data_IF_322340918317
#
_entry.id   IF_322340918317
#
_cell.length_a   1.000
_cell.length_b   1.000
_cell.length_c   1.000
_cell.angle_alpha   90.00
_cell.angle_beta   90.00
_cell.angle_gamma   90.00
#
_symmetry.space_group_name_H-M   'P 1'
#
loop_
_entity.id
_entity.type
_entity.pdbx_description
1 polymer ?
2 non-polymer ?
3 water ?
#
# COMPACT_ATOMS: atom_id res chain seq x y z
N UNK A 24 -9.05 -26.04 -31.09
CA UNK A 24 -9.90 -26.95 -30.36
C UNK A 24 -11.13 -26.31 -29.77
N UNK A 25 -11.17 -24.98 -29.82
CA UNK A 25 -12.31 -24.24 -29.29
C UNK A 25 -13.57 -24.56 -30.07
N UNK A 26 -14.70 -24.57 -29.36
CA UNK A 26 -15.99 -24.73 -29.99
C UNK A 26 -16.30 -23.52 -30.87
N UNK A 27 -17.19 -23.73 -31.84
CA UNK A 27 -17.58 -22.64 -32.73
C UNK A 27 -18.27 -21.51 -31.97
N UNK A 28 -18.88 -21.82 -30.82
CA UNK A 28 -19.54 -20.79 -30.03
C UNK A 28 -18.52 -19.87 -29.38
N UNK A 29 -17.47 -20.43 -28.78
CA UNK A 29 -16.46 -19.60 -28.13
C UNK A 29 -15.64 -18.81 -29.15
N UNK A 30 -15.36 -19.42 -30.31
CA UNK A 30 -14.63 -18.71 -31.35
C UNK A 30 -15.45 -17.55 -31.91
N UNK A 31 -16.76 -17.73 -32.04
CA UNK A 31 -17.62 -16.64 -32.51
C UNK A 31 -17.72 -15.53 -31.48
N UNK A 32 -17.78 -15.89 -30.19
CA UNK A 32 -17.84 -14.87 -29.15
C UNK A 32 -16.56 -14.03 -29.12
N UNK A 33 -15.40 -14.69 -29.24
CA UNK A 33 -14.14 -13.95 -29.24
C UNK A 33 -14.01 -13.06 -30.47
N UNK A 34 -14.62 -13.45 -31.59
CA UNK A 34 -14.61 -12.65 -32.80
C UNK A 34 -15.77 -11.67 -32.87
N UNK A 35 -16.45 -11.42 -31.75
CA UNK A 35 -17.51 -10.42 -31.65
C UNK A 35 -18.66 -10.70 -32.62
N UNK A 36 -19.00 -11.99 -32.78
CA UNK A 36 -20.14 -12.33 -33.63
C UNK A 36 -21.46 -12.19 -32.89
N UNK A 37 -21.46 -12.36 -31.57
CA UNK A 37 -22.67 -12.29 -30.75
C UNK A 37 -22.54 -11.13 -29.77
N UNK A 38 -23.00 -9.93 -30.14
CA UNK A 38 -22.90 -8.80 -29.21
C UNK A 38 -23.84 -8.90 -28.02
N UNK A 39 -24.98 -9.59 -28.17
CA UNK A 39 -25.98 -9.71 -27.12
C UNK A 39 -26.15 -11.16 -26.68
N UNK A 40 -25.04 -11.88 -26.53
CA UNK A 40 -25.10 -13.26 -26.08
C UNK A 40 -25.54 -13.32 -24.61
N UNK A 41 -26.21 -14.42 -24.27
CA UNK A 41 -26.70 -14.63 -22.91
C UNK A 41 -26.14 -15.93 -22.35
N UNK A 42 -26.25 -16.08 -21.03
CA UNK A 42 -25.76 -17.29 -20.38
C UNK A 42 -26.55 -18.53 -20.80
N UNK A 43 -27.82 -18.35 -21.16
CA UNK A 43 -28.63 -19.48 -21.62
C UNK A 43 -28.12 -20.05 -22.93
N UNK A 44 -27.41 -19.25 -23.74
CA UNK A 44 -26.97 -19.67 -25.06
C UNK A 44 -25.63 -20.39 -25.05
N UNK A 45 -24.95 -20.46 -23.90
CA UNK A 45 -23.68 -21.14 -23.79
C UNK A 45 -23.80 -22.41 -22.94
N UNK A 46 -25.00 -22.98 -22.85
CA UNK A 46 -25.19 -24.21 -22.11
C UNK A 46 -24.36 -25.33 -22.72
N UNK A 47 -23.78 -26.16 -21.86
CA UNK A 47 -22.86 -27.19 -22.29
C UNK A 47 -21.46 -26.74 -22.58
N UNK A 48 -21.18 -25.42 -22.49
CA UNK A 48 -19.85 -24.89 -22.76
C UNK A 48 -19.34 -24.03 -21.60
N UNK A 49 -19.85 -24.24 -20.39
CA UNK A 49 -19.48 -23.38 -19.27
C UNK A 49 -18.04 -23.63 -18.86
N UNK A 50 -17.61 -24.89 -18.84
CA UNK A 50 -16.23 -25.20 -18.48
C UNK A 50 -15.26 -24.60 -19.49
N UNK A 51 -15.57 -24.71 -20.79
CA UNK A 51 -14.71 -24.13 -21.81
C UNK A 51 -14.65 -22.61 -21.69
N UNK A 52 -15.81 -21.97 -21.48
CA UNK A 52 -15.83 -20.52 -21.35
C UNK A 52 -15.12 -20.05 -20.09
N UNK A 53 -15.28 -20.79 -18.98
CA UNK A 53 -14.66 -20.37 -17.73
C UNK A 53 -13.14 -20.38 -17.81
N UNK A 54 -12.57 -21.26 -18.63
CA UNK A 54 -11.13 -21.37 -18.77
C UNK A 54 -10.57 -20.50 -19.89
N UNK A 55 -11.42 -19.78 -20.61
CA UNK A 55 -10.99 -18.83 -21.62
C UNK A 55 -10.94 -17.42 -21.02
N UNK A 56 -9.99 -16.62 -21.51
CA UNK A 56 -9.82 -15.27 -20.98
C UNK A 56 -11.07 -14.43 -21.19
N UNK A 57 -11.62 -14.46 -22.40
CA UNK A 57 -12.79 -13.63 -22.69
C UNK A 57 -14.09 -14.32 -22.27
N UNK A 58 -14.14 -15.65 -22.36
CA UNK A 58 -15.33 -16.36 -21.92
C UNK A 58 -15.56 -16.28 -20.42
N UNK A 59 -14.48 -16.30 -19.64
CA UNK A 59 -14.60 -16.15 -18.19
C UNK A 59 -15.16 -14.79 -17.82
N UNK A 60 -14.69 -13.72 -18.48
CA UNK A 60 -15.22 -12.40 -18.22
C UNK A 60 -16.69 -12.28 -18.63
N UNK A 61 -17.09 -13.04 -19.66
CA UNK A 61 -18.49 -13.05 -20.05
C UNK A 61 -19.36 -13.61 -18.93
N UNK A 62 -18.94 -14.71 -18.33
CA UNK A 62 -19.71 -15.30 -17.23
C UNK A 62 -19.71 -14.36 -16.03
N UNK A 63 -18.58 -13.70 -15.77
CA UNK A 63 -18.48 -12.79 -14.62
C UNK A 63 -19.52 -11.68 -14.71
N UNK A 64 -19.50 -10.90 -15.80
CA UNK A 64 -20.39 -9.75 -15.91
C UNK A 64 -21.85 -10.18 -15.98
N UNK A 65 -22.12 -11.40 -16.46
CA UNK A 65 -23.49 -11.89 -16.54
C UNK A 65 -23.96 -12.53 -15.24
N UNK A 66 -23.04 -13.01 -14.41
CA UNK A 66 -23.43 -13.72 -13.19
C UNK A 66 -24.12 -12.81 -12.18
N UNK A 67 -23.99 -11.49 -12.32
CA UNK A 67 -24.54 -10.60 -11.31
C UNK A 67 -26.01 -10.27 -11.54
N UNK A 68 -26.57 -10.59 -12.70
CA UNK A 68 -27.92 -10.17 -13.05
C UNK A 68 -28.80 -11.33 -13.51
N UNK A 69 -28.38 -12.56 -13.28
CA UNK A 69 -29.13 -13.74 -13.68
C UNK A 69 -29.95 -14.26 -12.50
N UNK A 70 -31.04 -14.95 -12.81
CA UNK A 70 -31.87 -15.55 -11.78
C UNK A 70 -31.09 -16.65 -11.07
N UNK A 71 -31.44 -16.97 -9.82
CA UNK A 71 -30.77 -18.08 -9.14
C UNK A 71 -30.84 -19.38 -9.90
N UNK A 72 -31.89 -19.57 -10.71
CA UNK A 72 -31.99 -20.79 -11.52
C UNK A 72 -30.94 -20.78 -12.63
N UNK A 73 -30.73 -19.63 -13.28
CA UNK A 73 -29.69 -19.54 -14.30
C UNK A 73 -28.31 -19.68 -13.69
N UNK A 74 -28.10 -19.14 -12.49
CA UNK A 74 -26.83 -19.34 -11.80
C UNK A 74 -26.63 -20.81 -11.44
N UNK A 75 -27.71 -21.49 -11.02
CA UNK A 75 -27.59 -22.90 -10.67
C UNK A 75 -27.21 -23.75 -11.88
N UNK A 76 -27.73 -23.41 -13.06
CA UNK A 76 -27.36 -24.14 -14.27
C UNK A 76 -25.89 -23.94 -14.60
N UNK A 77 -25.39 -22.71 -14.42
CA UNK A 77 -23.96 -22.47 -14.59
C UNK A 77 -23.16 -23.20 -13.51
N UNK A 78 -23.66 -23.19 -12.27
CA UNK A 78 -22.96 -23.84 -11.18
C UNK A 78 -22.89 -25.35 -11.35
N UNK A 79 -23.86 -25.95 -12.05
CA UNK A 79 -23.88 -27.40 -12.22
C UNK A 79 -22.72 -27.86 -13.09
N UNK A 80 -22.38 -27.09 -14.13
CA UNK A 80 -21.34 -27.50 -15.06
C UNK A 80 -19.93 -27.29 -14.54
N UNK A 81 -19.76 -26.63 -13.40
CA UNK A 81 -18.43 -26.36 -12.84
C UNK A 81 -18.23 -26.98 -11.47
N UNK A 82 -19.26 -27.61 -10.89
CA UNK A 82 -19.13 -28.13 -9.53
C UNK A 82 -18.11 -29.25 -9.45
N UNK A 83 -18.09 -30.15 -10.43
CA UNK A 83 -17.19 -31.29 -10.37
C UNK A 83 -15.73 -30.86 -10.52
N UNK A 84 -15.48 -29.76 -11.23
CA UNK A 84 -14.13 -29.24 -11.42
C UNK A 84 -13.92 -27.90 -10.73
N UNK A 85 -14.64 -27.67 -9.63
CA UNK A 85 -14.52 -26.39 -8.92
C UNK A 85 -13.13 -26.23 -8.32
N UNK A 86 -12.59 -27.28 -7.69
CA UNK A 86 -11.25 -27.20 -7.13
C UNK A 86 -10.22 -26.98 -8.22
N UNK A 87 -10.45 -27.52 -9.42
CA UNK A 87 -9.57 -27.24 -10.55
C UNK A 87 -9.66 -25.78 -10.97
N UNK A 88 -10.87 -25.22 -10.98
CA UNK A 88 -11.06 -23.85 -11.43
C UNK A 88 -10.55 -22.82 -10.43
N UNK A 89 -10.47 -23.17 -9.14
CA UNK A 89 -10.02 -22.22 -8.14
C UNK A 89 -8.57 -21.81 -8.36
N UNK A 90 -7.76 -22.68 -8.98
CA UNK A 90 -6.36 -22.35 -9.28
C UNK A 90 -6.15 -22.01 -10.74
N UNK A 91 -7.20 -22.02 -11.55
CA UNK A 91 -7.06 -21.64 -12.94
C UNK A 91 -6.90 -20.13 -13.07
N UNK A 92 -6.13 -19.70 -14.07
CA UNK A 92 -5.84 -18.29 -14.26
C UNK A 92 -7.11 -17.51 -14.57
N UNK A 93 -8.06 -18.13 -15.29
CA UNK A 93 -9.30 -17.48 -15.67
C UNK A 93 -10.52 -18.06 -14.98
N UNK A 94 -10.51 -19.34 -14.63
CA UNK A 94 -11.65 -19.95 -13.98
C UNK A 94 -11.83 -19.51 -12.54
N UNK A 95 -10.77 -19.04 -11.88
CA UNK A 95 -10.89 -18.64 -10.48
C UNK A 95 -11.82 -17.44 -10.32
N UNK A 96 -11.93 -16.59 -11.35
CA UNK A 96 -12.84 -15.44 -11.26
C UNK A 96 -14.30 -15.89 -11.24
N UNK A 97 -14.62 -16.96 -11.97
CA UNK A 97 -15.98 -17.49 -11.95
C UNK A 97 -16.30 -18.04 -10.56
N UNK A 98 -15.32 -18.67 -9.92
CA UNK A 98 -15.53 -19.13 -8.54
C UNK A 98 -15.69 -17.95 -7.60
N UNK A 99 -14.93 -16.88 -7.83
CA UNK A 99 -15.06 -15.68 -7.00
C UNK A 99 -16.44 -15.06 -7.14
N UNK A 100 -16.95 -14.97 -8.38
CA UNK A 100 -18.26 -14.37 -8.59
C UNK A 100 -19.38 -15.20 -7.98
N UNK A 101 -19.22 -16.52 -7.93
CA UNK A 101 -20.23 -17.35 -7.28
C UNK A 101 -20.25 -17.12 -5.77
N UNK A 102 -19.12 -16.75 -5.17
CA UNK A 102 -19.14 -16.32 -3.78
C UNK A 102 -19.81 -14.97 -3.64
N UNK A 103 -19.68 -14.10 -4.64
CA UNK A 103 -20.23 -12.75 -4.57
C UNK A 103 -21.70 -12.67 -4.95
N UNK A 104 -22.20 -13.64 -5.73
CA UNK A 104 -23.59 -13.59 -6.18
C UNK A 104 -24.33 -14.91 -6.12
N UNK A 105 -23.72 -15.98 -5.60
CA UNK A 105 -24.37 -17.27 -5.56
C UNK A 105 -25.23 -17.46 -4.33
N UNK A 106 -26.06 -18.50 -4.37
CA UNK A 106 -26.96 -18.80 -3.27
C UNK A 106 -26.19 -19.45 -2.12
N UNK A 107 -26.91 -19.77 -1.04
CA UNK A 107 -26.27 -20.24 0.18
C UNK A 107 -25.62 -21.61 -0.01
N UNK A 108 -26.41 -22.58 -0.47
CA UNK A 108 -25.89 -23.94 -0.61
C UNK A 108 -24.78 -24.02 -1.66
N UNK A 109 -24.77 -23.09 -2.61
CA UNK A 109 -23.66 -23.03 -3.56
C UNK A 109 -22.37 -22.62 -2.87
N UNK A 110 -22.42 -21.63 -1.98
CA UNK A 110 -21.23 -21.24 -1.24
C UNK A 110 -20.82 -22.33 -0.25
N UNK A 111 -21.79 -23.02 0.34
CA UNK A 111 -21.47 -24.15 1.20
C UNK A 111 -20.85 -25.30 0.41
N UNK A 112 -21.29 -25.49 -0.84
CA UNK A 112 -20.70 -26.53 -1.68
C UNK A 112 -19.27 -26.16 -2.07
N UNK A 113 -19.04 -24.90 -2.43
CA UNK A 113 -17.69 -24.45 -2.75
C UNK A 113 -16.79 -24.50 -1.52
N UNK A 114 -17.33 -24.17 -0.36
CA UNK A 114 -16.53 -24.23 0.86
C UNK A 114 -16.21 -25.67 1.25
N UNK A 115 -17.09 -26.61 0.94
CA UNK A 115 -16.81 -28.02 1.26
C UNK A 115 -15.66 -28.55 0.42
N UNK A 116 -15.51 -28.08 -0.81
CA UNK A 116 -14.36 -28.46 -1.62
C UNK A 116 -13.07 -27.85 -1.08
N UNK A 117 -13.17 -26.66 -0.48
CA UNK A 117 -11.99 -26.01 0.08
C UNK A 117 -11.58 -26.66 1.40
N UNK A 118 -12.52 -27.26 2.13
CA UNK A 118 -12.20 -27.91 3.40
C UNK A 118 -11.14 -28.98 3.18
N UNK A 119 -10.04 -28.87 3.92
CA UNK A 119 -8.90 -29.76 3.77
C UNK A 119 -7.85 -29.26 2.81
N UNK A 120 -8.13 -28.22 2.02
CA UNK A 120 -7.17 -27.67 1.08
C UNK A 120 -7.01 -26.16 1.25
N UNK A 121 -7.33 -25.63 2.43
CA UNK A 121 -7.23 -24.18 2.64
C UNK A 121 -5.78 -23.73 2.57
N UNK A 122 -4.86 -24.51 3.15
CA UNK A 122 -3.45 -24.15 3.11
C UNK A 122 -2.91 -24.20 1.69
N UNK A 123 -3.27 -25.23 0.93
CA UNK A 123 -2.77 -25.36 -0.44
C UNK A 123 -3.26 -24.21 -1.32
N UNK A 124 -4.51 -23.79 -1.14
CA UNK A 124 -5.06 -22.70 -1.94
C UNK A 124 -4.49 -21.35 -1.53
N UNK A 125 -4.37 -21.11 -0.22
CA UNK A 125 -3.87 -19.82 0.25
C UNK A 125 -2.45 -19.54 -0.19
N UNK A 126 -1.68 -20.58 -0.52
CA UNK A 126 -0.32 -20.42 -1.01
C UNK A 126 -0.25 -20.31 -2.53
N UNK A 127 -1.37 -20.47 -3.22
CA UNK A 127 -1.41 -20.39 -4.67
C UNK A 127 -1.70 -18.95 -5.10
N UNK A 128 -1.31 -18.65 -6.35
CA UNK A 128 -1.44 -17.29 -6.86
C UNK A 128 -2.91 -16.87 -6.93
N UNK A 129 -3.76 -17.72 -7.50
CA UNK A 129 -5.18 -17.41 -7.62
C UNK A 129 -6.02 -18.05 -6.53
N UNK A 130 -5.50 -19.09 -5.86
CA UNK A 130 -6.21 -19.67 -4.74
C UNK A 130 -6.35 -18.73 -3.56
N UNK A 131 -5.33 -17.88 -3.33
CA UNK A 131 -5.40 -16.95 -2.22
C UNK A 131 -6.53 -15.95 -2.40
N UNK A 132 -6.86 -15.61 -3.65
CA UNK A 132 -8.00 -14.73 -3.92
C UNK A 132 -9.32 -15.46 -3.73
N UNK A 133 -9.36 -16.76 -4.02
CA UNK A 133 -10.57 -17.53 -3.74
C UNK A 133 -10.79 -17.65 -2.24
N UNK A 134 -9.71 -17.85 -1.48
CA UNK A 134 -9.83 -17.94 -0.02
C UNK A 134 -10.34 -16.61 0.55
N UNK A 135 -9.83 -15.49 0.01
CA UNK A 135 -10.28 -14.19 0.48
C UNK A 135 -11.76 -13.95 0.17
N UNK A 136 -12.18 -14.25 -1.06
CA UNK A 136 -13.57 -14.08 -1.42
C UNK A 136 -14.48 -15.01 -0.63
N UNK A 137 -13.99 -16.20 -0.29
CA UNK A 137 -14.78 -17.13 0.51
C UNK A 137 -15.04 -16.57 1.90
N UNK A 138 -13.97 -16.19 2.61
CA UNK A 138 -14.13 -15.62 3.95
C UNK A 138 -14.93 -14.32 3.94
N UNK A 139 -15.10 -13.70 2.78
CA UNK A 139 -15.83 -12.44 2.68
C UNK A 139 -17.33 -12.63 2.52
N UNK A 140 -17.78 -13.78 2.05
CA UNK A 140 -19.18 -13.96 1.70
C UNK A 140 -19.85 -15.20 2.29
N UNK A 141 -19.11 -16.11 2.92
CA UNK A 141 -19.72 -17.31 3.49
C UNK A 141 -20.15 -16.99 4.92
N UNK A 142 -21.10 -17.75 5.50
CA UNK A 142 -21.52 -17.47 6.88
C UNK A 142 -20.38 -17.59 7.87
N UNK A 143 -20.62 -17.06 9.07
CA UNK A 143 -19.56 -16.96 10.07
C UNK A 143 -19.10 -18.33 10.54
N UNK A 144 -20.02 -19.28 10.70
CA UNK A 144 -19.64 -20.62 11.15
C UNK A 144 -18.70 -21.29 10.17
N UNK A 145 -18.84 -21.00 8.87
CA UNK A 145 -17.91 -21.54 7.88
C UNK A 145 -16.63 -20.71 7.81
N UNK A 146 -16.70 -19.42 8.15
CA UNK A 146 -15.49 -18.63 8.29
C UNK A 146 -14.63 -19.15 9.43
N UNK A 147 -15.26 -19.52 10.54
CA UNK A 147 -14.50 -20.01 11.70
C UNK A 147 -13.85 -21.34 11.40
N UNK A 148 -14.60 -22.29 10.84
CA UNK A 148 -14.03 -23.59 10.49
C UNK A 148 -12.91 -23.47 9.49
N UNK A 149 -12.93 -22.41 8.68
CA UNK A 149 -11.89 -22.19 7.67
C UNK A 149 -10.70 -21.41 8.23
N UNK A 150 -10.95 -20.46 9.13
CA UNK A 150 -9.84 -19.71 9.71
C UNK A 150 -9.11 -20.55 10.76
N UNK A 151 -9.79 -21.52 11.37
CA UNK A 151 -9.11 -22.43 12.29
C UNK A 151 -8.10 -23.30 11.56
N UNK A 152 -8.33 -23.57 10.28
CA UNK A 152 -7.36 -24.29 9.48
C UNK A 152 -6.15 -23.43 9.13
N UNK A 153 -6.32 -22.10 9.13
CA UNK A 153 -5.21 -21.19 8.87
C UNK A 153 -4.29 -21.06 10.09
N UNK A 154 -4.86 -21.08 11.30
CA UNK A 154 -4.05 -20.92 12.50
C UNK A 154 -3.05 -22.05 12.68
N UNK A 155 -3.21 -23.16 11.96
CA UNK A 155 -2.29 -24.29 12.11
C UNK A 155 -0.97 -24.04 11.42
N UNK A 156 -0.92 -23.10 10.48
CA UNK A 156 0.27 -22.80 9.69
C UNK A 156 0.47 -21.29 9.56
N UNK A 157 0.20 -20.55 10.65
CA UNK A 157 0.28 -19.10 10.59
C UNK A 157 1.69 -18.63 10.24
N UNK A 158 2.71 -19.26 10.84
CA UNK A 158 4.08 -18.86 10.58
C UNK A 158 4.47 -19.06 9.11
N UNK A 159 3.94 -20.12 8.49
CA UNK A 159 4.23 -20.35 7.07
C UNK A 159 3.51 -19.35 6.18
N UNK A 160 2.30 -18.92 6.56
CA UNK A 160 1.49 -18.07 5.71
C UNK A 160 1.98 -16.63 5.69
N UNK A 161 2.44 -16.11 6.83
CA UNK A 161 2.81 -14.70 6.90
C UNK A 161 4.02 -14.38 6.03
N UNK A 162 4.84 -15.37 5.68
CA UNK A 162 6.03 -15.14 4.88
C UNK A 162 5.85 -15.55 3.43
N UNK A 163 4.71 -16.11 3.07
CA UNK A 163 4.48 -16.58 1.70
C UNK A 163 4.09 -15.42 0.80
N UNK A 164 4.42 -15.58 -0.49
CA UNK A 164 4.13 -14.53 -1.47
C UNK A 164 2.64 -14.26 -1.60
N UNK A 165 1.81 -15.29 -1.42
CA UNK A 165 0.36 -15.13 -1.50
C UNK A 165 -0.35 -15.44 -0.20
N UNK A 166 0.24 -16.26 0.67
CA UNK A 166 -0.40 -16.56 1.95
C UNK A 166 -0.52 -15.36 2.86
N UNK A 167 0.38 -14.38 2.72
CA UNK A 167 0.33 -13.20 3.56
C UNK A 167 -0.92 -12.38 3.31
N UNK A 168 -1.45 -12.39 2.09
CA UNK A 168 -2.67 -11.65 1.80
C UNK A 168 -3.88 -12.24 2.50
N UNK A 169 -3.90 -13.56 2.70
CA UNK A 169 -4.97 -14.18 3.46
C UNK A 169 -4.87 -13.80 4.93
N UNK A 170 -3.65 -13.77 5.47
CA UNK A 170 -3.46 -13.39 6.87
C UNK A 170 -3.85 -11.94 7.09
N UNK A 171 -3.54 -11.06 6.12
CA UNK A 171 -3.96 -9.67 6.24
C UNK A 171 -5.48 -9.55 6.29
N UNK A 172 -6.18 -10.36 5.48
CA UNK A 172 -7.63 -10.30 5.45
C UNK A 172 -8.23 -10.63 6.81
N UNK A 173 -7.67 -11.62 7.51
CA UNK A 173 -8.16 -11.97 8.84
C UNK A 173 -7.85 -10.86 9.83
N UNK A 174 -6.71 -10.21 9.69
CA UNK A 174 -6.37 -9.10 10.57
C UNK A 174 -7.29 -7.91 10.38
N UNK A 175 -7.90 -7.77 9.19
CA UNK A 175 -8.77 -6.64 8.93
C UNK A 175 -10.24 -6.94 9.21
N UNK A 176 -10.66 -8.20 9.05
CA UNK A 176 -12.08 -8.54 9.17
C UNK A 176 -12.36 -9.75 10.05
N UNK A 177 -11.34 -10.36 10.64
CA UNK A 177 -11.55 -11.51 11.48
C UNK A 177 -11.94 -11.15 12.89
N UNK A 178 -12.09 -12.18 13.73
CA UNK A 178 -12.45 -11.99 15.12
C UNK A 178 -11.23 -11.56 15.93
N UNK A 179 -11.44 -10.82 17.03
CA UNK A 179 -10.30 -10.41 17.85
C UNK A 179 -9.48 -11.57 18.39
N UNK A 180 -10.13 -12.71 18.68
CA UNK A 180 -9.39 -13.89 19.12
C UNK A 180 -8.50 -14.43 18.01
N UNK A 181 -8.97 -14.36 16.76
CA UNK A 181 -8.16 -14.80 15.64
C UNK A 181 -6.97 -13.86 15.43
N UNK A 182 -7.18 -12.55 15.58
CA UNK A 182 -6.08 -11.61 15.46
C UNK A 182 -5.06 -11.79 16.58
N UNK A 183 -5.52 -12.18 17.78
CA UNK A 183 -4.59 -12.42 18.88
C UNK A 183 -3.69 -13.61 18.60
N UNK A 184 -4.23 -14.65 17.95
CA UNK A 184 -3.40 -15.79 17.59
C UNK A 184 -2.35 -15.40 16.56
N UNK A 185 -2.70 -14.49 15.64
CA UNK A 185 -1.74 -14.05 14.64
C UNK A 185 -0.69 -13.14 15.28
N UNK A 186 -1.11 -12.28 16.22
CA UNK A 186 -0.16 -11.42 16.92
C UNK A 186 0.80 -12.26 17.76
N UNK A 187 0.29 -13.31 18.41
CA UNK A 187 1.16 -14.18 19.21
C UNK A 187 2.17 -14.90 18.34
N UNK A 188 1.83 -15.20 17.09
CA UNK A 188 2.78 -15.84 16.20
C UNK A 188 3.87 -14.89 15.74
N UNK A 189 3.58 -13.60 15.70
CA UNK A 189 4.53 -12.58 15.33
C UNK A 189 5.40 -12.13 16.50
N UNK A 190 4.91 -12.30 17.70
CA UNK A 190 5.61 -11.90 18.91
C UNK A 190 6.93 -12.64 19.05
N UNK A 191 7.97 -11.87 19.24
CA UNK A 191 9.31 -12.39 19.32
C UNK A 191 10.07 -12.36 18.01
N UNK A 192 9.40 -12.06 16.92
CA UNK A 192 10.04 -12.00 15.61
C UNK A 192 9.76 -10.72 14.87
N UNK A 193 9.36 -9.72 15.61
CA UNK A 193 8.90 -8.46 15.03
C UNK A 193 9.98 -7.83 14.18
N UNK A 194 11.22 -7.81 14.67
CA UNK A 194 12.30 -7.19 13.91
C UNK A 194 12.56 -7.93 12.60
N UNK A 195 12.64 -9.26 12.67
CA UNK A 195 12.98 -10.03 11.47
C UNK A 195 11.84 -9.97 10.46
N UNK A 196 10.60 -10.19 10.91
CA UNK A 196 9.48 -10.21 9.98
C UNK A 196 9.16 -8.83 9.41
N UNK A 197 9.50 -7.76 10.14
CA UNK A 197 9.32 -6.43 9.59
C UNK A 197 10.19 -6.21 8.36
N UNK A 198 11.38 -6.82 8.34
CA UNK A 198 12.28 -6.71 7.20
C UNK A 198 11.97 -7.70 6.09
N UNK A 199 11.06 -8.63 6.31
CA UNK A 199 10.67 -9.58 5.28
C UNK A 199 9.82 -8.87 4.23
N UNK A 200 9.97 -9.29 2.96
CA UNK A 200 9.28 -8.62 1.87
C UNK A 200 7.76 -8.72 2.02
N UNK A 201 7.26 -9.89 2.39
CA UNK A 201 5.82 -10.10 2.50
C UNK A 201 5.31 -10.05 3.94
N UNK A 202 6.11 -10.47 4.91
CA UNK A 202 5.67 -10.43 6.30
C UNK A 202 5.54 -9.02 6.83
N UNK A 203 6.24 -8.06 6.22
CA UNK A 203 6.13 -6.66 6.65
C UNK A 203 4.69 -6.18 6.55
N UNK A 204 3.97 -6.60 5.50
CA UNK A 204 2.57 -6.24 5.38
C UNK A 204 1.75 -6.80 6.53
N UNK A 205 2.10 -8.01 6.99
CA UNK A 205 1.36 -8.63 8.08
C UNK A 205 1.68 -7.94 9.40
N UNK A 206 2.95 -7.60 9.63
CA UNK A 206 3.34 -6.92 10.85
C UNK A 206 2.68 -5.55 10.93
N UNK A 207 2.57 -4.86 9.79
CA UNK A 207 1.91 -3.55 9.77
C UNK A 207 0.43 -3.67 10.13
N UNK A 208 -0.25 -4.70 9.61
CA UNK A 208 -1.65 -4.89 9.92
C UNK A 208 -1.86 -5.24 11.39
N UNK A 209 -0.89 -5.93 12.00
CA UNK A 209 -0.97 -6.19 13.44
C UNK A 209 -0.92 -4.91 14.24
N UNK A 210 0.02 -4.02 13.91
CA UNK A 210 0.12 -2.74 14.60
C UNK A 210 -1.17 -1.94 14.42
N UNK A 211 -1.85 -2.12 13.30
CA UNK A 211 -3.06 -1.35 13.02
C UNK A 211 -4.29 -1.93 13.71
N UNK A 212 -4.44 -3.26 13.70
CA UNK A 212 -5.70 -3.88 14.09
C UNK A 212 -5.65 -4.67 15.40
N UNK A 213 -4.47 -4.90 15.97
CA UNK A 213 -4.42 -5.56 17.26
C UNK A 213 -4.93 -4.63 18.35
N UNK A 214 -5.17 -5.20 19.53
CA UNK A 214 -5.60 -4.39 20.66
C UNK A 214 -4.47 -3.45 21.08
N UNK A 215 -4.84 -2.42 21.86
CA UNK A 215 -3.87 -1.43 22.28
C UNK A 215 -2.79 -2.04 23.17
N UNK A 216 -3.12 -3.11 23.89
CA UNK A 216 -2.11 -3.80 24.69
C UNK A 216 -1.18 -4.63 23.81
N UNK A 217 -1.75 -5.39 22.87
CA UNK A 217 -0.95 -6.24 21.99
C UNK A 217 0.02 -5.41 21.16
N UNK A 218 -0.47 -4.32 20.56
CA UNK A 218 0.40 -3.50 19.72
C UNK A 218 1.40 -2.71 20.55
N UNK A 219 1.10 -2.43 21.82
CA UNK A 219 2.09 -1.81 22.70
C UNK A 219 3.19 -2.79 23.06
N UNK A 220 2.87 -4.08 23.17
CA UNK A 220 3.90 -5.09 23.39
C UNK A 220 4.75 -5.27 22.15
N UNK A 221 4.13 -5.26 20.97
CA UNK A 221 4.88 -5.40 19.72
C UNK A 221 5.81 -4.21 19.51
N UNK A 222 5.32 -3.00 19.81
CA UNK A 222 6.18 -1.82 19.70
C UNK A 222 7.30 -1.88 20.74
N UNK A 223 6.98 -2.35 21.95
CA UNK A 223 8.00 -2.44 23.00
C UNK A 223 9.11 -3.41 22.62
N UNK A 224 8.80 -4.43 21.82
CA UNK A 224 9.80 -5.42 21.46
C UNK A 224 10.95 -4.78 20.68
N UNK A 225 10.63 -3.93 19.71
CA UNK A 225 11.67 -3.25 18.94
C UNK A 225 12.18 -1.99 19.64
N UNK A 226 11.59 -1.61 20.77
CA UNK A 226 12.10 -0.52 21.58
C UNK A 226 13.17 -0.98 22.57
N UNK A 227 13.43 -2.28 22.65
CA UNK A 227 14.45 -2.79 23.57
C UNK A 227 15.84 -2.58 23.00
N UNK A 228 16.80 -2.38 23.90
CA UNK A 228 18.19 -2.20 23.51
C UNK A 228 18.79 -3.55 23.13
N UNK A 229 19.35 -3.64 21.92
CA UNK A 229 20.04 -4.83 21.46
C UNK A 229 21.48 -4.49 21.14
N UNK A 230 22.29 -5.53 20.91
CA UNK A 230 23.71 -5.37 20.62
C UNK A 230 24.01 -5.36 19.14
N UNK A 231 22.99 -5.24 18.29
CA UNK A 231 23.19 -5.22 16.86
C UNK A 231 23.94 -4.00 16.38
N UNK A 232 24.39 -4.02 15.12
CA UNK A 232 25.12 -2.86 14.59
C UNK A 232 24.35 -1.56 14.72
N UNK A 233 23.05 -1.58 14.48
CA UNK A 233 22.16 -0.47 14.74
C UNK A 233 21.04 -0.93 15.65
N UNK A 234 20.39 0.03 16.32
CA UNK A 234 19.24 -0.30 17.13
C UNK A 234 18.14 -0.90 16.27
N UNK A 235 17.23 -1.64 16.92
CA UNK A 235 16.13 -2.26 16.20
C UNK A 235 15.30 -1.22 15.46
N UNK A 236 15.03 -0.08 16.10
CA UNK A 236 14.23 0.95 15.47
C UNK A 236 14.98 1.60 14.30
N UNK A 237 16.25 1.95 14.51
CA UNK A 237 17.01 2.58 13.43
C UNK A 237 17.22 1.64 12.26
N UNK A 238 17.46 0.35 12.54
CA UNK A 238 17.57 -0.64 11.47
C UNK A 238 16.28 -0.71 10.66
N UNK A 239 15.13 -0.62 11.33
CA UNK A 239 13.84 -0.68 10.64
C UNK A 239 13.59 0.58 9.81
N UNK A 240 13.99 1.75 10.33
CA UNK A 240 13.74 3.00 9.63
C UNK A 240 14.49 3.06 8.30
N UNK A 241 15.66 2.43 8.23
CA UNK A 241 16.47 2.42 7.01
C UNK A 241 16.24 1.18 6.17
N UNK A 242 15.39 0.25 6.61
CA UNK A 242 15.13 -0.96 5.86
C UNK A 242 14.10 -0.72 4.77
N UNK A 243 14.18 -1.51 3.69
CA UNK A 243 13.30 -1.33 2.56
C UNK A 243 11.84 -1.59 2.93
N UNK A 244 11.60 -2.61 3.74
CA UNK A 244 10.23 -3.02 4.08
C UNK A 244 9.82 -2.65 5.50
N UNK A 245 10.76 -2.61 6.44
CA UNK A 245 10.42 -2.35 7.83
C UNK A 245 10.11 -0.88 8.10
N UNK A 246 10.54 0.04 7.23
CA UNK A 246 10.23 1.45 7.45
C UNK A 246 8.74 1.72 7.34
N UNK A 247 8.04 0.95 6.52
CA UNK A 247 6.59 1.06 6.45
C UNK A 247 5.93 0.63 7.75
N UNK A 248 6.59 -0.24 8.51
CA UNK A 248 6.06 -0.65 9.81
C UNK A 248 6.32 0.43 10.86
N UNK A 249 7.47 1.10 10.77
CA UNK A 249 7.79 2.17 11.72
C UNK A 249 6.77 3.30 11.59
N UNK A 250 6.42 3.67 10.36
CA UNK A 250 5.46 4.76 10.15
C UNK A 250 4.13 4.45 10.82
N UNK A 251 3.69 3.19 10.76
CA UNK A 251 2.43 2.82 11.41
C UNK A 251 2.59 2.80 12.93
N UNK A 252 3.77 2.43 13.44
CA UNK A 252 4.00 2.45 14.88
C UNK A 252 3.97 3.88 15.42
N UNK A 253 4.53 4.83 14.65
CA UNK A 253 4.51 6.24 15.07
C UNK A 253 3.08 6.74 15.19
N UNK A 254 2.17 6.24 14.36
CA UNK A 254 0.80 6.75 14.36
C UNK A 254 0.01 6.30 15.58
N UNK A 255 0.25 5.08 16.06
CA UNK A 255 -0.61 4.48 17.08
C UNK A 255 0.07 4.36 18.44
N UNK A 256 1.37 4.61 18.55
CA UNK A 256 2.05 4.43 19.82
C UNK A 256 1.55 5.42 20.86
N UNK A 257 1.45 4.95 22.11
CA UNK A 257 1.09 5.82 23.21
C UNK A 257 2.22 6.83 23.45
N UNK A 258 1.90 7.97 24.07
CA UNK A 258 2.93 9.01 24.27
C UNK A 258 4.22 8.51 24.90
N UNK A 259 4.15 7.52 25.77
CA UNK A 259 5.34 6.95 26.36
C UNK A 259 6.23 6.28 25.34
N UNK A 260 5.68 5.29 24.63
CA UNK A 260 6.45 4.61 23.59
C UNK A 260 6.71 5.53 22.41
N UNK A 261 5.85 6.53 22.18
CA UNK A 261 6.06 7.44 21.07
C UNK A 261 7.34 8.26 21.23
N UNK A 262 7.57 8.78 22.44
CA UNK A 262 8.79 9.55 22.67
C UNK A 262 10.04 8.72 22.48
N UNK A 263 9.97 7.42 22.79
CA UNK A 263 11.13 6.55 22.62
C UNK A 263 11.41 6.33 21.14
N UNK A 264 10.37 6.11 20.34
CA UNK A 264 10.55 5.89 18.91
C UNK A 264 11.05 7.17 18.24
N UNK A 265 10.43 8.30 18.55
CA UNK A 265 10.83 9.56 17.93
C UNK A 265 12.23 9.99 18.35
N UNK A 266 12.63 9.64 19.58
CA UNK A 266 13.99 9.97 20.01
C UNK A 266 15.02 9.26 19.13
N UNK A 267 14.80 7.98 18.84
CA UNK A 267 15.72 7.26 17.97
C UNK A 267 15.71 7.83 16.55
N UNK A 268 14.57 8.34 16.10
CA UNK A 268 14.49 8.94 14.78
C UNK A 268 15.27 10.25 14.71
N UNK A 269 15.22 11.04 15.77
CA UNK A 269 15.91 12.32 15.77
C UNK A 269 17.43 12.17 15.82
N UNK A 270 17.92 11.11 16.45
CA UNK A 270 19.36 10.89 16.55
C UNK A 270 19.99 10.56 15.20
N UNK A 271 19.20 10.08 14.24
CA UNK A 271 19.72 9.65 12.94
C UNK A 271 19.07 10.42 11.79
N UNK A 272 18.51 11.60 12.07
CA UNK A 272 17.80 12.36 11.04
C UNK A 272 18.72 12.70 9.86
N UNK A 273 19.98 13.04 10.15
CA UNK A 273 20.89 13.45 9.09
C UNK A 273 21.08 12.33 8.07
N UNK A 274 21.25 11.09 8.54
CA UNK A 274 21.38 9.97 7.62
C UNK A 274 20.04 9.53 7.04
N UNK A 275 18.95 9.69 7.80
CA UNK A 275 17.66 9.20 7.33
C UNK A 275 17.13 10.00 6.15
N UNK A 276 17.33 11.33 6.17
CA UNK A 276 16.81 12.15 5.09
C UNK A 276 17.49 11.86 3.76
N UNK A 277 18.69 11.26 3.79
CA UNK A 277 19.41 10.93 2.57
C UNK A 277 19.39 9.44 2.26
N UNK A 278 18.98 8.59 3.19
CA UNK A 278 18.91 7.16 2.93
C UNK A 278 17.81 6.85 1.93
N UNK A 279 17.99 5.75 1.19
CA UNK A 279 17.03 5.38 0.15
C UNK A 279 15.66 5.10 0.73
N UNK A 280 15.61 4.49 1.92
CA UNK A 280 14.34 4.15 2.55
C UNK A 280 14.02 4.97 3.79
N UNK A 281 15.03 5.50 4.48
CA UNK A 281 14.78 6.31 5.65
C UNK A 281 14.10 7.63 5.36
N UNK A 282 14.22 8.14 4.14
CA UNK A 282 13.59 9.41 3.80
C UNK A 282 12.08 9.33 3.84
N UNK A 283 11.51 8.14 3.64
CA UNK A 283 10.06 7.99 3.69
C UNK A 283 9.53 8.17 5.11
N UNK A 284 10.27 7.67 6.11
CA UNK A 284 9.85 7.85 7.50
C UNK A 284 9.89 9.33 7.87
N UNK A 285 10.90 10.05 7.39
CA UNK A 285 10.98 11.48 7.67
C UNK A 285 9.81 12.21 7.04
N UNK A 286 9.46 11.87 5.79
CA UNK A 286 8.32 12.49 5.15
C UNK A 286 7.03 12.22 5.93
N UNK A 287 6.87 11.01 6.45
CA UNK A 287 5.67 10.68 7.21
C UNK A 287 5.56 11.52 8.47
N UNK A 288 6.69 11.77 9.14
CA UNK A 288 6.68 12.62 10.33
C UNK A 288 6.35 14.05 9.95
N UNK A 289 6.80 14.50 8.78
CA UNK A 289 6.49 15.86 8.34
C UNK A 289 5.02 16.01 7.95
N UNK A 290 4.39 14.94 7.50
CA UNK A 290 3.00 15.05 7.07
C UNK A 290 2.03 14.90 8.23
N UNK A 291 2.30 13.98 9.16
CA UNK A 291 1.35 13.62 10.19
C UNK A 291 1.86 13.77 11.62
N UNK A 292 3.12 14.16 11.80
CA UNK A 292 3.70 14.23 13.13
C UNK A 292 3.34 15.51 13.86
N UNK A 293 3.75 15.56 15.13
CA UNK A 293 3.56 16.74 15.95
C UNK A 293 4.40 17.90 15.42
N UNK A 294 3.99 19.13 15.69
CA UNK A 294 4.80 20.27 15.22
C UNK A 294 6.20 20.33 15.82
N UNK A 295 6.39 19.76 17.01
CA UNK A 295 7.72 19.74 17.61
C UNK A 295 8.67 18.83 16.84
N UNK A 296 8.17 17.66 16.41
CA UNK A 296 9.00 16.76 15.62
C UNK A 296 9.28 17.33 14.24
N UNK A 297 8.29 18.00 13.64
CA UNK A 297 8.49 18.66 12.36
C UNK A 297 9.53 19.78 12.49
N UNK A 298 9.55 20.47 13.63
CA UNK A 298 10.48 21.58 13.82
C UNK A 298 11.92 21.07 13.92
N UNK A 299 12.13 19.93 14.58
CA UNK A 299 13.48 19.40 14.70
C UNK A 299 13.98 18.82 13.37
N UNK A 300 13.06 18.37 12.51
CA UNK A 300 13.46 17.94 11.18
C UNK A 300 13.81 19.15 10.32
N UNK A 301 13.00 20.20 10.39
CA UNK A 301 13.28 21.43 9.65
C UNK A 301 14.62 22.01 10.07
N UNK A 302 14.90 22.01 11.38
CA UNK A 302 16.17 22.49 11.88
C UNK A 302 17.35 21.67 11.38
N UNK A 303 17.13 20.39 11.07
CA UNK A 303 18.24 19.56 10.60
C UNK A 303 18.59 19.86 9.15
N UNK A 304 17.59 19.96 8.27
CA UNK A 304 17.84 20.31 6.88
C UNK A 304 18.08 21.80 6.69
N UNK A 305 17.79 22.62 7.70
CA UNK A 305 18.09 24.04 7.62
C UNK A 305 19.59 24.25 7.45
N UNK A 306 19.96 25.03 6.44
CA UNK A 306 21.35 25.27 6.09
C UNK A 306 21.86 24.39 4.98
N UNK A 307 21.05 23.45 4.50
CA UNK A 307 21.44 22.51 3.46
C UNK A 307 20.36 22.37 2.41
N UNK A 308 19.45 23.34 2.31
CA UNK A 308 18.35 23.24 1.36
C UNK A 308 18.88 23.10 -0.06
N UNK A 309 19.90 23.89 -0.41
CA UNK A 309 20.46 23.84 -1.75
C UNK A 309 21.01 22.46 -2.09
N UNK A 310 21.82 21.89 -1.19
CA UNK A 310 22.42 20.60 -1.47
C UNK A 310 21.38 19.49 -1.40
N UNK A 311 20.51 19.52 -0.39
CA UNK A 311 19.55 18.44 -0.22
C UNK A 311 18.45 18.48 -1.28
N UNK A 312 18.16 19.66 -1.84
CA UNK A 312 17.17 19.74 -2.90
C UNK A 312 17.66 19.08 -4.18
N UNK A 313 18.97 19.12 -4.43
CA UNK A 313 19.56 18.44 -5.58
C UNK A 313 19.84 16.97 -5.32
N UNK A 314 19.58 16.49 -4.11
CA UNK A 314 19.79 15.09 -3.78
C UNK A 314 18.61 14.26 -4.26
N UNK A 315 18.91 13.09 -4.84
CA UNK A 315 17.86 12.25 -5.42
C UNK A 315 16.84 11.83 -4.37
N UNK A 316 17.27 11.62 -3.12
CA UNK A 316 16.40 11.16 -2.06
C UNK A 316 15.97 12.27 -1.10
N UNK A 317 16.87 13.18 -0.75
CA UNK A 317 16.56 14.21 0.23
C UNK A 317 15.71 15.34 -0.34
N UNK A 318 15.53 15.40 -1.66
CA UNK A 318 14.74 16.47 -2.25
C UNK A 318 13.29 16.42 -1.79
N UNK A 319 12.71 15.22 -1.72
CA UNK A 319 11.33 15.08 -1.28
C UNK A 319 11.18 15.45 0.19
N UNK A 320 12.24 15.29 0.99
CA UNK A 320 12.19 15.73 2.39
C UNK A 320 12.12 17.24 2.46
N UNK A 321 12.99 17.93 1.71
CA UNK A 321 12.99 19.39 1.70
C UNK A 321 11.65 19.91 1.19
N UNK A 322 11.08 19.25 0.18
CA UNK A 322 9.77 19.66 -0.32
C UNK A 322 8.71 19.56 0.77
N UNK A 323 8.74 18.49 1.55
CA UNK A 323 7.77 18.35 2.65
C UNK A 323 8.00 19.37 3.74
N UNK A 324 9.26 19.78 3.96
CA UNK A 324 9.52 20.80 4.97
C UNK A 324 8.95 22.15 4.54
N UNK A 325 9.06 22.48 3.27
CA UNK A 325 8.47 23.73 2.77
C UNK A 325 6.96 23.67 2.84
N UNK A 326 6.39 22.47 2.73
CA UNK A 326 4.94 22.35 2.70
C UNK A 326 4.32 22.30 4.09
N UNK A 327 5.02 21.75 5.08
CA UNK A 327 4.40 21.47 6.38
C UNK A 327 5.01 22.24 7.57
N UNK A 328 6.09 22.98 7.37
CA UNK A 328 6.66 23.73 8.48
C UNK A 328 5.79 24.93 8.83
N UNK A 329 6.09 25.57 9.95
CA UNK A 329 5.39 26.77 10.35
C UNK A 329 5.78 27.94 9.43
N UNK A 330 5.02 29.03 9.55
CA UNK A 330 5.25 30.17 8.67
C UNK A 330 6.64 30.76 8.87
N UNK A 331 7.11 30.82 10.12
CA UNK A 331 8.43 31.37 10.39
C UNK A 331 9.53 30.45 9.88
N UNK A 332 9.35 29.13 10.01
CA UNK A 332 10.33 28.20 9.49
C UNK A 332 10.36 28.21 7.96
N UNK A 333 9.19 28.34 7.33
CA UNK A 333 9.14 28.46 5.88
C UNK A 333 9.84 29.73 5.42
N UNK A 334 9.69 30.81 6.18
CA UNK A 334 10.33 32.07 5.79
C UNK A 334 11.85 31.94 5.80
N UNK A 335 12.40 31.21 6.76
CA UNK A 335 13.84 31.05 6.83
C UNK A 335 14.33 30.07 5.75
N UNK A 336 13.57 28.99 5.52
CA UNK A 336 13.95 28.05 4.48
C UNK A 336 13.94 28.72 3.11
N UNK A 337 12.92 29.53 2.83
CA UNK A 337 12.81 30.18 1.53
C UNK A 337 13.85 31.29 1.39
N UNK A 338 14.07 32.06 2.46
CA UNK A 338 15.04 33.14 2.40
C UNK A 338 16.47 32.62 2.26
N UNK A 339 16.74 31.42 2.77
CA UNK A 339 18.08 30.84 2.65
C UNK A 339 18.48 30.67 1.19
N UNK A 340 17.53 30.29 0.34
CA UNK A 340 17.82 30.10 -1.07
C UNK A 340 17.93 31.43 -1.81
N UNK A 341 17.14 32.43 -1.41
CA UNK A 341 17.14 33.72 -2.09
C UNK A 341 18.42 34.52 -1.88
N UNK A 342 19.33 34.05 -1.04
CA UNK A 342 20.59 34.76 -0.80
C UNK A 342 21.79 33.88 -1.13
N UNK A 349 22.96 32.49 -8.38
CA UNK A 349 21.87 32.40 -7.42
C UNK A 349 21.47 30.95 -7.20
N UNK A 350 21.06 30.62 -5.97
CA UNK A 350 20.68 29.25 -5.67
C UNK A 350 19.41 28.84 -6.39
N UNK A 351 18.48 29.79 -6.60
CA UNK A 351 17.23 29.47 -7.28
C UNK A 351 17.49 29.01 -8.71
N UNK A 352 18.44 29.63 -9.40
CA UNK A 352 18.74 29.24 -10.77
C UNK A 352 19.27 27.80 -10.82
N UNK A 353 20.18 27.46 -9.91
CA UNK A 353 20.69 26.09 -9.85
C UNK A 353 19.57 25.11 -9.53
N UNK A 354 18.63 25.50 -8.68
CA UNK A 354 17.56 24.60 -8.29
C UNK A 354 16.53 24.43 -9.40
N UNK A 355 16.26 25.50 -10.16
CA UNK A 355 15.29 25.39 -11.25
C UNK A 355 15.83 24.54 -12.39
N UNK A 356 17.15 24.53 -12.59
CA UNK A 356 17.74 23.69 -13.62
C UNK A 356 17.87 22.24 -13.19
N UNK A 357 17.83 21.96 -11.89
CA UNK A 357 17.99 20.61 -11.39
C UNK A 357 16.70 19.81 -11.56
N UNK A 358 16.85 18.49 -11.72
CA UNK A 358 15.69 17.62 -11.90
C UNK A 358 14.93 17.39 -10.61
N UNK A 359 15.62 17.40 -9.46
CA UNK A 359 14.94 17.17 -8.19
C UNK A 359 14.61 18.48 -7.49
N UNK A 360 15.58 19.40 -7.43
CA UNK A 360 15.38 20.70 -6.78
C UNK A 360 14.34 21.56 -7.47
N UNK A 361 13.92 21.20 -8.70
CA UNK A 361 12.90 21.98 -9.39
C UNK A 361 11.59 21.99 -8.61
N UNK A 362 11.19 20.84 -8.06
CA UNK A 362 9.93 20.77 -7.32
C UNK A 362 9.98 21.58 -6.04
N UNK A 363 11.16 21.75 -5.44
CA UNK A 363 11.27 22.56 -4.23
C UNK A 363 10.98 24.03 -4.53
N UNK A 364 11.46 24.52 -5.68
CA UNK A 364 11.20 25.91 -6.05
C UNK A 364 9.70 26.13 -6.26
N UNK A 365 9.02 25.18 -6.90
CA UNK A 365 7.59 25.34 -7.18
C UNK A 365 6.78 25.34 -5.88
N UNK A 366 7.16 24.50 -4.92
CA UNK A 366 6.48 24.49 -3.63
C UNK A 366 6.71 25.79 -2.87
N UNK A 367 7.91 26.37 -2.99
CA UNK A 367 8.20 27.64 -2.33
C UNK A 367 7.35 28.76 -2.91
N UNK A 368 7.06 28.72 -4.22
CA UNK A 368 6.25 29.77 -4.83
C UNK A 368 4.81 29.69 -4.34
N UNK A 369 4.31 28.47 -4.13
CA UNK A 369 2.91 28.30 -3.74
C UNK A 369 2.67 28.67 -2.29
N UNK A 370 3.64 28.42 -1.42
CA UNK A 370 3.43 28.55 0.02
C UNK A 370 3.96 29.86 0.59
N UNK A 371 4.84 30.55 -0.13
CA UNK A 371 5.42 31.79 0.39
C UNK A 371 4.35 32.86 0.57
N UNK A 372 4.44 33.59 1.68
CA UNK A 372 3.56 34.73 1.89
C UNK A 372 3.79 35.77 0.79
N UNK A 373 2.76 36.55 0.45
CA UNK A 373 2.88 37.46 -0.71
C UNK A 373 4.07 38.39 -0.66
N UNK A 374 4.48 38.83 0.54
CA UNK A 374 5.66 39.67 0.63
C UNK A 374 6.93 38.96 0.25
N UNK A 375 7.08 37.71 0.69
CA UNK A 375 8.28 36.94 0.37
C UNK A 375 8.19 36.30 -1.01
N UNK A 376 6.99 35.97 -1.48
CA UNK A 376 6.85 35.42 -2.83
C UNK A 376 7.30 36.42 -3.88
N UNK A 377 7.10 37.71 -3.64
CA UNK A 377 7.63 38.73 -4.55
C UNK A 377 9.15 38.66 -4.64
N UNK A 378 9.81 38.35 -3.53
CA UNK A 378 11.27 38.22 -3.54
C UNK A 378 11.70 37.01 -4.36
N UNK A 379 10.97 35.90 -4.22
CA UNK A 379 11.29 34.70 -4.98
C UNK A 379 11.10 34.95 -6.47
N UNK A 380 9.96 35.53 -6.84
CA UNK A 380 9.69 35.82 -8.24
C UNK A 380 10.64 36.88 -8.80
N UNK A 381 11.17 37.74 -7.93
CA UNK A 381 12.17 38.72 -8.38
C UNK A 381 13.49 38.03 -8.71
N UNK A 382 13.81 36.94 -8.03
CA UNK A 382 15.03 36.19 -8.35
C UNK A 382 14.85 35.30 -9.57
N UNK A 383 13.63 34.80 -9.81
CA UNK A 383 13.36 34.01 -11.00
C UNK A 383 13.24 34.88 -12.24
N UNK A 384 12.90 36.15 -12.07
CA UNK A 384 12.64 37.06 -13.19
C UNK A 384 13.78 37.13 -14.22
N UNK A 385 15.06 37.24 -13.84
CA UNK A 385 16.11 37.36 -14.87
C UNK A 385 16.29 36.13 -15.74
N UNK A 386 15.73 34.98 -15.35
CA UNK A 386 15.93 33.74 -16.09
C UNK A 386 14.68 33.24 -16.79
N UNK A 387 13.65 34.09 -16.92
CA UNK A 387 12.38 33.64 -17.48
C UNK A 387 12.55 33.21 -18.93
N UNK A 388 13.34 33.95 -19.71
CA UNK A 388 13.51 33.62 -21.11
C UNK A 388 14.33 32.33 -21.31
N UNK A 389 15.06 31.89 -20.30
CA UNK A 389 15.88 30.69 -20.42
C UNK A 389 15.24 29.46 -19.82
N UNK A 390 14.13 29.60 -19.08
CA UNK A 390 13.53 28.46 -18.40
C UNK A 390 12.84 27.52 -19.39
N UNK A 391 12.37 28.04 -20.53
CA UNK A 391 11.61 27.22 -21.46
C UNK A 391 12.44 26.11 -22.09
N UNK A 392 13.77 26.20 -22.03
CA UNK A 392 14.61 25.15 -22.60
C UNK A 392 14.58 23.90 -21.73
N UNK A 393 14.64 24.10 -20.41
CA UNK A 393 14.61 23.00 -19.43
C UNK A 393 13.25 22.32 -19.44
N UNK A 394 13.24 21.07 -18.97
CA UNK A 394 12.04 20.24 -19.08
C UNK A 394 10.88 20.83 -18.31
N UNK A 395 11.13 21.17 -17.05
CA UNK A 395 10.13 21.60 -16.09
C UNK A 395 9.96 23.11 -16.07
N UNK A 396 10.74 23.83 -16.90
CA UNK A 396 10.59 25.27 -17.01
C UNK A 396 9.17 25.70 -17.32
N UNK A 397 8.45 24.91 -18.11
CA UNK A 397 7.08 25.22 -18.38
C UNK A 397 6.29 25.12 -17.10
N UNK A 398 6.54 24.11 -16.31
CA UNK A 398 5.86 24.00 -15.03
C UNK A 398 6.12 25.22 -14.15
N UNK A 399 7.33 25.79 -14.24
CA UNK A 399 7.65 26.97 -13.45
C UNK A 399 6.92 28.19 -13.98
N UNK A 400 6.96 28.39 -15.30
CA UNK A 400 6.29 29.54 -15.90
C UNK A 400 4.78 29.48 -15.68
N UNK A 401 4.19 28.29 -15.86
CA UNK A 401 2.74 28.15 -15.65
C UNK A 401 2.36 28.40 -14.21
N UNK A 402 3.26 28.11 -13.26
CA UNK A 402 2.98 28.38 -11.86
C UNK A 402 3.29 29.82 -11.48
N UNK A 403 4.28 30.43 -12.15
CA UNK A 403 4.53 31.86 -11.94
C UNK A 403 3.35 32.70 -12.39
N UNK A 404 2.69 32.29 -13.47
CA UNK A 404 1.57 33.04 -14.03
C UNK A 404 0.43 33.20 -13.02
N UNK A 405 0.35 32.32 -12.03
CA UNK A 405 -0.74 32.39 -11.06
C UNK A 405 -0.61 33.61 -10.14
N UNK A 406 0.62 34.03 -9.81
CA UNK A 406 0.82 35.15 -8.92
C UNK A 406 1.63 36.30 -9.50
N UNK A 407 2.46 36.07 -10.50
CA UNK A 407 3.39 37.09 -10.97
C UNK A 407 2.64 38.28 -11.56
N UNK A 408 2.87 39.46 -10.97
CA UNK A 408 2.26 40.71 -11.41
C UNK A 408 0.73 40.62 -11.38
N UNK A 409 0.20 39.97 -10.36
CA UNK A 409 -1.24 39.89 -10.16
C UNK A 409 -1.64 40.41 -8.78
#
# INVERSE_FOLDING_TARGET
MGSSHHHHHHSQDLEVLFQGPHMGRSRLLEDFRNNRYPNLQLREIAGHIMEFSQDQHGSRFIQLKLERATPAERQLVFNEILQAAYQLMVDVFGNYVIQKFFEFGSLEQKLALAERIRGHVLSLALQMYGCRVIQKALEFIPSDQQNEMVRELHQHTEQLVQDQYGNYVIQHVLEHGRPEDKSKIVAEIRGNVLVLSQHKFASNVVEKCVTHASRTERAVLIDEVCTMNDGPHSALYTMMKDQYANYVVQKMIDVAEPGQRKIVMHELHQHTEQLVQDQYGNYVIQHVLEHGRPEDKSKIVAEIRGNVLVLSQHKFASNVVEKCVTHASRTERAVLIDEVCTMNDGPHSALYTMMKDQYANYVVQKMIDVAEPGQRKIVMHKIRPHIATLRKYTYGKHILAKLEKYYMKNGVDLG
#
